data_IF_312654715317
#
_entry.id   IF_312654715317
#
_cell.length_a   1.000
_cell.length_b   1.000
_cell.length_c   1.000
_cell.angle_alpha   90.00
_cell.angle_beta   90.00
_cell.angle_gamma   90.00
#
_symmetry.space_group_name_H-M   'P 1'
#
loop_
_entity.id
_entity.type
_entity.pdbx_description
1 polymer ?
#
# COMPACT_ATOMS: atom_id res chain seq x y z
N UNK A 1 18.10 32.58 -36.10
CA UNK A 1 17.56 31.73 -37.58
C UNK A 1 16.41 31.47 -37.08
N UNK A 2 15.19 32.10 -38.02
CA UNK A 2 13.83 31.43 -38.21
C UNK A 2 13.54 30.04 -38.54
N UNK A 3 12.89 29.27 -37.36
CA UNK A 3 12.88 27.75 -37.39
C UNK A 3 12.24 27.42 -38.76
N UNK A 4 12.18 27.45 -39.75
CA UNK A 4 11.64 27.01 -40.62
C UNK A 4 12.25 25.66 -41.24
N UNK A 5 12.93 24.84 -40.65
CA UNK A 5 13.71 23.83 -40.63
C UNK A 5 12.50 23.07 -40.45
N UNK A 6 12.47 21.17 -40.75
CA UNK A 6 12.16 19.68 -40.66
C UNK A 6 11.59 19.71 -39.34
N UNK A 7 12.82 19.90 -38.34
CA UNK A 7 12.93 19.66 -36.80
C UNK A 7 11.73 20.70 -35.96
N UNK A 8 11.76 22.07 -36.43
CA UNK A 8 10.80 22.93 -35.91
C UNK A 8 9.48 22.39 -36.54
N UNK A 9 9.27 22.19 -37.36
CA UNK A 9 8.32 21.64 -37.33
C UNK A 9 7.38 20.49 -36.70
N UNK A 10 8.33 19.48 -36.45
CA UNK A 10 7.96 18.17 -35.84
C UNK A 10 8.18 18.63 -34.71
N UNK A 11 8.62 19.52 -34.00
CA UNK A 11 8.47 19.97 -32.82
C UNK A 11 7.40 20.70 -32.32
N UNK A 12 6.63 22.02 -33.27
CA UNK A 12 5.56 22.30 -33.12
C UNK A 12 4.48 21.43 -33.09
N UNK A 13 4.36 19.97 -34.36
CA UNK A 13 3.26 19.17 -34.05
C UNK A 13 3.18 18.26 -32.85
N UNK A 14 4.49 17.88 -31.95
CA UNK A 14 4.91 17.52 -30.95
C UNK A 14 3.75 18.34 -29.77
N UNK A 15 4.33 19.44 -30.14
CA UNK A 15 3.58 20.81 -29.17
C UNK A 15 1.84 20.75 -29.27
N UNK A 16 1.28 20.58 -29.90
CA UNK A 16 -0.14 20.44 -30.67
C UNK A 16 -0.17 19.09 -30.20
N UNK A 17 0.04 18.08 -30.51
CA UNK A 17 -0.17 16.98 -29.50
C UNK A 17 -0.22 16.82 -28.10
N UNK A 18 0.64 17.30 -27.54
CA UNK A 18 0.43 17.78 -26.07
C UNK A 18 -0.48 18.37 -25.56
N UNK A 19 -0.57 19.29 -26.23
CA UNK A 19 -2.04 20.43 -25.54
C UNK A 19 -3.24 19.54 -25.85
N UNK A 20 -3.06 18.92 -27.09
CA UNK A 20 -4.96 17.95 -27.27
C UNK A 20 -4.75 16.81 -26.33
N UNK A 21 -3.82 16.54 -25.13
CA UNK A 21 -3.26 15.32 -23.98
C UNK A 21 -4.29 16.09 -22.93
N UNK A 22 -3.47 17.24 -22.73
CA UNK A 22 -4.31 18.31 -21.67
C UNK A 22 -5.23 18.64 -21.92
N UNK A 23 -6.01 19.08 -23.11
CA UNK A 23 -7.40 19.19 -23.04
C UNK A 23 -8.06 18.02 -22.82
N UNK A 24 -7.41 17.13 -22.98
CA UNK A 24 -8.69 15.85 -22.42
C UNK A 24 -8.22 15.28 -20.73
N UNK A 25 -7.73 16.16 -20.64
CA UNK A 25 -7.32 16.25 -18.62
C UNK A 25 -6.44 14.94 -18.66
N UNK A 26 -5.45 14.70 -19.28
CA UNK A 26 -4.45 13.66 -18.70
C UNK A 26 -3.56 14.48 -17.95
N UNK A 27 -3.13 13.89 -16.31
CA UNK A 27 -2.67 14.60 -15.59
C UNK A 27 -1.04 14.26 -15.83
N UNK A 28 0.14 15.01 -15.57
CA UNK A 28 1.11 15.22 -15.44
C UNK A 28 1.63 15.30 -14.39
N UNK A 29 2.24 13.99 -14.40
CA UNK A 29 3.23 13.96 -12.42
C UNK A 29 4.73 14.33 -12.55
N UNK A 30 5.68 14.54 -11.91
CA UNK A 30 6.97 14.32 -11.63
C UNK A 30 7.45 12.87 -11.43
N UNK A 31 8.19 12.54 -12.01
CA UNK A 31 9.07 11.48 -11.95
C UNK A 31 10.44 11.04 -12.85
N UNK A 32 10.94 9.73 -12.50
CA UNK A 32 12.05 9.82 -13.02
C UNK A 32 12.10 8.18 -13.17
N UNK A 33 12.81 7.62 -14.76
CA UNK A 33 12.96 6.57 -14.60
C UNK A 33 14.40 5.98 -14.74
N UNK A 34 14.71 5.27 -13.71
CA UNK A 34 15.99 4.94 -13.68
C UNK A 34 16.28 3.32 -13.75
N UNK A 35 17.11 3.05 -14.88
CA UNK A 35 18.09 1.96 -15.00
C UNK A 35 19.20 1.64 -13.74
N UNK A 36 18.80 0.59 -13.08
CA UNK A 36 20.23 0.26 -11.85
C UNK A 36 20.92 -1.31 -12.98
N UNK A 37 22.28 -1.01 -13.49
CA UNK A 37 22.77 -2.17 -14.01
C UNK A 37 23.81 -2.89 -12.53
N UNK A 38 23.80 -3.78 -12.95
CA UNK A 38 25.07 -4.92 -11.95
C UNK A 38 25.41 -5.55 -13.09
N UNK A 39 26.62 -6.01 -13.29
CA UNK A 39 27.55 -7.08 -13.92
C UNK A 39 28.99 -7.53 -13.29
N UNK A 40 29.61 -8.83 -13.03
CA UNK A 40 30.61 -9.35 -12.34
C UNK A 40 32.15 -8.29 -12.93
N UNK A 41 31.66 -7.81 -14.04
CA UNK A 41 32.94 -7.24 -14.21
C UNK A 41 32.52 -5.81 -15.52
N UNK A 42 33.20 -4.78 -15.46
CA UNK A 42 33.15 -3.38 -16.35
C UNK A 42 32.85 -3.94 -18.16
N UNK A 43 33.07 -4.99 -18.64
CA UNK A 43 33.34 -5.06 -20.02
C UNK A 43 31.93 -5.70 -20.16
N UNK A 44 31.19 -6.99 -19.06
CA UNK A 44 29.95 -7.20 -19.29
C UNK A 44 28.81 -6.22 -18.86
N UNK A 45 29.34 -5.09 -18.26
CA UNK A 45 28.18 -4.00 -17.80
C UNK A 45 28.18 -3.04 -19.00
N UNK A 46 29.22 -2.52 -19.75
CA UNK A 46 29.48 -1.93 -20.80
C UNK A 46 28.44 -2.69 -21.95
N UNK A 47 28.50 -4.07 -21.92
CA UNK A 47 27.73 -4.68 -23.18
C UNK A 47 26.18 -4.64 -22.56
N UNK A 48 26.14 -4.50 -21.54
CA UNK A 48 24.18 -4.45 -20.62
C UNK A 48 24.09 -3.17 -20.76
N UNK A 49 24.67 -2.04 -20.64
CA UNK A 49 24.44 -0.68 -21.24
C UNK A 49 23.89 -0.59 -22.48
N UNK A 50 25.07 -1.12 -23.68
CA UNK A 50 24.90 -1.22 -25.20
C UNK A 50 23.11 -1.38 -25.42
N UNK A 51 23.39 -2.53 -24.51
CA UNK A 51 21.79 -3.21 -24.99
C UNK A 51 20.47 -2.69 -24.55
N UNK A 52 20.50 -2.27 -23.32
CA UNK A 52 19.92 -1.56 -22.69
C UNK A 52 19.70 0.03 -23.28
N UNK A 53 20.54 0.50 -23.96
CA UNK A 53 20.43 1.79 -24.66
C UNK A 53 20.08 1.73 -26.25
N UNK A 54 19.78 0.39 -26.77
CA UNK A 54 19.48 0.00 -27.59
C UNK A 54 17.98 0.02 -27.96
N UNK A 55 17.59 -0.95 -26.69
CA UNK A 55 15.96 -0.91 -26.58
C UNK A 55 15.26 0.33 -25.82
N UNK A 56 16.13 1.20 -25.05
CA UNK A 56 15.38 2.61 -24.79
C UNK A 56 15.09 3.13 -26.33
N UNK A 57 16.08 3.79 -27.22
CA UNK A 57 15.81 4.48 -28.36
C UNK A 57 14.90 3.89 -28.92
N UNK A 58 15.11 2.41 -29.47
CA UNK A 58 14.07 1.68 -30.28
C UNK A 58 12.57 1.96 -29.75
N UNK A 59 12.66 1.85 -28.63
CA UNK A 59 11.39 2.63 -27.81
C UNK A 59 10.50 3.70 -27.86
N UNK A 60 11.88 4.62 -28.31
CA UNK A 60 11.50 6.15 -28.42
C UNK A 60 11.90 6.91 -26.93
N UNK A 61 12.43 6.48 -26.47
CA UNK A 61 13.02 6.93 -24.61
C UNK A 61 14.61 7.19 -25.13
N UNK A 62 15.27 8.12 -24.43
CA UNK A 62 16.59 8.80 -24.95
C UNK A 62 16.92 8.82 -23.36
N UNK A 63 17.44 7.73 -23.19
CA UNK A 63 18.76 7.66 -22.43
C UNK A 63 19.29 8.49 -21.55
N UNK A 64 20.36 8.99 -20.39
CA UNK A 64 21.13 9.72 -20.54
C UNK A 64 22.76 9.00 -20.34
N UNK A 65 23.35 9.98 -21.23
CA UNK A 65 24.65 9.13 -20.94
C UNK A 65 25.40 9.40 -19.57
N UNK A 66 25.64 7.80 -18.73
CA UNK A 66 26.08 7.61 -17.71
C UNK A 66 27.58 8.70 -17.58
N UNK A 67 28.13 9.47 -18.58
CA UNK A 67 29.25 10.50 -18.91
C UNK A 67 28.84 11.94 -18.64
N UNK A 68 27.83 12.20 -18.83
CA UNK A 68 26.97 13.18 -18.68
C UNK A 68 26.29 13.75 -17.19
N UNK A 69 26.11 12.34 -16.49
CA UNK A 69 25.51 12.21 -15.28
C UNK A 69 26.69 13.41 -14.15
N UNK A 70 25.95 14.66 -13.82
CA UNK A 70 26.86 15.48 -12.91
C UNK A 70 26.38 14.59 -11.21
N UNK A 71 25.78 13.61 -10.69
CA UNK A 71 25.77 13.27 -9.77
C UNK A 71 25.29 11.83 -9.59
N UNK A 72 26.27 10.69 -10.15
CA UNK A 72 25.92 9.32 -9.91
C UNK A 72 25.71 8.94 -9.25
N UNK A 73 26.04 9.00 -7.93
CA UNK A 73 25.94 8.29 -6.72
C UNK A 73 24.80 8.74 -6.22
N UNK A 74 24.57 10.05 -6.17
CA UNK A 74 23.23 10.57 -5.65
C UNK A 74 21.72 10.02 -6.40
N UNK A 75 22.33 10.11 -7.86
CA UNK A 75 20.95 9.29 -8.88
C UNK A 75 20.93 7.93 -8.60
N UNK A 76 21.67 6.87 -8.22
CA UNK A 76 21.97 6.02 -7.49
C UNK A 76 21.19 5.92 -6.37
N UNK A 77 21.62 6.68 -5.49
CA UNK A 77 20.69 6.53 -4.04
C UNK A 77 19.74 6.86 -4.13
N UNK A 78 18.80 7.70 -5.03
CA UNK A 78 17.40 8.08 -4.92
C UNK A 78 16.67 7.30 -5.94
N UNK A 79 17.45 6.32 -6.63
CA UNK A 79 17.17 5.14 -7.22
C UNK A 79 16.18 4.13 -6.59
N UNK A 80 16.70 4.15 -5.33
CA UNK A 80 16.68 2.84 -4.61
C UNK A 80 14.88 2.97 -4.25
N UNK A 81 14.60 1.98 -3.49
CA UNK A 81 13.31 1.78 -2.95
C UNK A 81 12.88 2.78 -1.82
N UNK A 82 12.02 3.73 -1.85
CA UNK A 82 11.85 4.48 -0.85
C UNK A 82 12.77 5.15 -0.38
N UNK A 83 13.91 5.84 -1.14
CA UNK A 83 15.06 7.03 -0.96
C UNK A 83 14.67 7.58 -1.65
N UNK A 84 13.88 8.30 -2.72
CA UNK A 84 13.38 9.42 -2.78
C UNK A 84 12.90 10.39 -2.17
N UNK A 85 12.92 11.73 -1.50
CA UNK A 85 12.27 12.68 -0.58
C UNK A 85 11.95 13.90 -1.67
N UNK A 86 10.64 13.83 -1.73
CA UNK A 86 10.67 15.11 -2.93
C UNK A 86 10.81 16.42 -1.90
N UNK A 87 10.74 16.95 -0.91
CA UNK A 87 11.02 17.87 -0.36
C UNK A 87 12.56 18.06 -0.40
N UNK A 88 13.42 17.03 -0.40
CA UNK A 88 14.81 17.71 -0.96
C UNK A 88 15.11 18.23 -2.05
N UNK A 89 14.02 17.54 -3.07
CA UNK A 89 14.47 18.18 -4.30
C UNK A 89 13.69 19.51 -5.07
N UNK A 90 13.71 20.65 -3.92
CA UNK A 90 13.32 21.89 -3.95
C UNK A 90 13.63 22.12 -5.11
N UNK A 91 14.40 22.25 -6.01
CA UNK A 91 14.32 22.68 -7.57
C UNK A 91 14.07 22.03 -8.65
N UNK A 92 13.80 20.89 -8.16
CA UNK A 92 13.06 19.92 -9.08
C UNK A 92 13.73 18.97 -10.35
N UNK A 93 15.10 19.31 -9.94
CA UNK A 93 16.53 19.18 -10.53
C UNK A 93 16.79 17.63 -11.12
N UNK A 94 15.79 16.39 -10.72
CA UNK A 94 16.14 14.82 -10.43
C UNK A 94 14.70 14.36 -11.31
N UNK A 95 13.68 14.80 -11.12
CA UNK A 95 12.10 14.31 -11.82
C UNK A 95 11.59 15.39 -13.20
N UNK A 96 11.39 14.95 -14.29
CA UNK A 96 10.55 15.30 -14.68
C UNK A 96 8.64 15.16 -15.39
N UNK A 97 8.19 16.21 -15.76
CA UNK A 97 7.17 16.12 -16.33
C UNK A 97 6.81 14.66 -17.04
N UNK A 98 6.08 13.93 -16.79
CA UNK A 98 5.38 13.02 -17.45
C UNK A 98 3.80 12.67 -17.29
N UNK A 99 3.24 12.21 -18.18
CA UNK A 99 1.96 11.81 -18.33
C UNK A 99 1.92 10.86 -17.73
N UNK A 100 0.57 10.72 -17.16
CA UNK A 100 0.43 9.65 -15.84
C UNK A 100 0.30 8.30 -16.75
N UNK A 101 -0.17 8.64 -17.99
CA UNK A 101 -0.59 7.10 -19.12
C UNK A 101 0.80 6.09 -18.91
N UNK A 102 1.92 7.61 -19.64
CA UNK A 102 3.19 6.70 -19.61
C UNK A 102 4.00 6.17 -18.36
N UNK A 103 4.14 6.98 -17.42
CA UNK A 103 4.07 6.28 -16.21
C UNK A 103 3.56 5.17 -15.68
N UNK A 104 2.36 4.73 -15.96
CA UNK A 104 1.17 3.78 -15.79
C UNK A 104 1.66 2.27 -16.61
N UNK A 105 2.07 2.82 -18.25
CA UNK A 105 2.49 1.78 -19.05
C UNK A 105 3.64 1.66 -19.13
N UNK A 106 4.84 1.89 -18.23
CA UNK A 106 6.24 1.10 -17.24
C UNK A 106 6.12 1.09 -16.56
N UNK A 107 4.52 0.74 -15.76
CA UNK A 107 5.04 0.45 -14.33
C UNK A 107 4.82 -1.00 -14.44
N UNK A 108 5.88 -1.80 -13.49
CA UNK A 108 5.93 -3.38 -13.61
C UNK A 108 4.65 -3.84 -13.15
N UNK A 109 3.69 -3.45 -12.83
CA UNK A 109 2.25 -3.89 -12.74
C UNK A 109 1.40 -4.50 -13.50
N UNK A 110 1.46 -4.09 -14.64
CA UNK A 110 0.94 -4.20 -16.32
C UNK A 110 1.54 -5.02 -17.02
N UNK A 111 0.70 -6.30 -17.20
CA UNK A 111 1.46 -7.41 -17.73
C UNK A 111 0.31 -8.54 -18.29
N UNK A 112 0.80 -9.42 -19.10
CA UNK A 112 -0.29 -10.78 -19.12
C UNK A 112 0.11 -11.51 -18.00
N UNK A 113 -0.74 -12.54 -17.45
CA UNK A 113 -0.25 -13.27 -16.83
C UNK A 113 -1.57 -14.65 -16.64
N UNK A 114 -1.49 -15.33 -16.42
CA UNK A 114 -2.02 -16.71 -15.88
C UNK A 114 -2.33 -16.97 -14.54
N UNK A 115 -1.70 -16.03 -13.71
CA UNK A 115 -1.31 -16.54 -12.55
C UNK A 115 -0.04 -17.20 -11.94
N UNK A 116 -0.71 -17.88 -10.54
CA UNK A 116 0.69 -19.05 -10.58
C UNK A 116 0.05 -20.41 -10.53
N UNK A 117 -1.42 -20.52 -11.37
CA UNK A 117 -1.89 -21.75 -11.87
C UNK A 117 -2.38 -22.64 -10.76
N UNK A 118 -2.41 -22.56 -9.22
CA UNK A 118 -3.60 -22.86 -7.60
C UNK A 118 -4.47 -22.19 -8.01
N UNK A 119 -5.88 -23.19 -8.21
CA UNK A 119 -7.08 -22.89 -8.76
C UNK A 119 -7.75 -22.67 -7.33
N UNK A 120 -7.30 -21.34 -6.41
CA UNK A 120 -8.16 -20.77 -5.30
C UNK A 120 -9.36 -19.89 -5.27
N UNK A 121 -8.33 -18.42 -6.48
CA UNK A 121 -9.39 -17.89 -7.06
C UNK A 121 -9.18 -17.77 -8.55
N UNK A 122 -10.35 -17.65 -9.15
CA UNK A 122 -10.03 -17.59 -11.14
C UNK A 122 -11.36 -16.51 -11.16
N UNK A 123 -10.02 -15.99 -12.18
CA UNK A 123 -10.42 -14.61 -13.37
C UNK A 123 -10.25 -15.05 -15.12
N UNK A 124 -10.68 -14.24 -15.54
CA UNK A 124 -9.68 -13.99 -17.21
C UNK A 124 -9.41 -12.81 -17.23
N UNK A 125 -7.83 -13.13 -17.84
CA UNK A 125 -7.19 -12.03 -18.33
C UNK A 125 -7.32 -10.72 -19.25
N UNK A 126 -6.80 -9.75 -19.63
CA UNK A 126 -7.29 -8.96 -20.65
C UNK A 126 -7.50 -10.32 -22.24
N UNK A 127 -6.79 -11.53 -22.22
CA UNK A 127 -6.62 -12.07 -23.66
C UNK A 127 -7.81 -13.02 -23.31
N UNK A 128 -8.54 -13.13 -22.45
CA UNK A 128 -10.00 -14.45 -22.00
C UNK A 128 -8.77 -15.33 -21.64
N UNK A 129 -7.60 -15.67 -21.19
CA UNK A 129 -7.53 -17.23 -20.51
C UNK A 129 -7.83 -17.04 -19.40
N UNK A 130 -8.01 -17.94 -18.42
CA UNK A 130 -7.86 -18.29 -17.14
C UNK A 130 -7.02 -17.49 -16.42
N UNK A 131 -6.90 -16.60 -15.45
CA UNK A 131 -6.21 -16.32 -14.83
C UNK A 131 -6.33 -16.67 -13.21
N UNK A 132 -5.16 -17.66 -12.42
CA UNK A 132 -5.81 -18.96 -10.90
C UNK A 132 -4.40 -18.07 -10.25
N UNK A 133 -4.93 -17.86 -9.16
CA UNK A 133 -3.92 -17.69 -8.04
C UNK A 133 -4.82 -18.54 -6.42
N UNK A 134 -4.33 -18.98 -5.41
CA UNK A 134 -4.37 -18.82 -4.34
C UNK A 134 -4.22 -18.13 -3.51
N UNK A 135 -4.46 -17.87 -2.55
CA UNK A 135 -3.62 -16.80 -1.75
C UNK A 135 -3.71 -17.74 -0.18
N UNK A 136 -4.08 -18.87 0.04
CA UNK A 136 -3.32 -19.50 0.96
C UNK A 136 -2.65 -20.68 0.51
N UNK A 137 -2.38 -21.04 -0.91
CA UNK A 137 -1.08 -21.51 -1.16
C UNK A 137 -0.06 -20.64 -1.63
N UNK A 138 -0.53 -19.90 -2.65
CA UNK A 138 1.25 -18.83 -3.04
C UNK A 138 1.48 -18.16 -1.98
N UNK A 139 0.97 -17.50 -1.01
CA UNK A 139 1.68 -17.28 0.10
C UNK A 139 2.64 -17.81 0.58
N UNK A 140 4.08 -16.55 1.04
CA UNK A 140 5.61 -17.19 1.89
C UNK A 140 5.01 -17.22 3.12
N UNK A 141 4.42 -16.29 4.01
CA UNK A 141 4.46 -15.98 5.54
C UNK A 141 2.50 -15.61 5.40
N UNK A 142 1.99 -14.36 4.91
CA UNK A 142 0.60 -14.19 4.61
C UNK A 142 0.30 -13.49 3.12
N UNK A 143 -1.15 -13.45 2.87
CA UNK A 143 -1.35 -13.00 1.67
C UNK A 143 -2.46 -11.59 2.03
N UNK A 144 -1.87 -10.95 1.29
CA UNK A 144 -2.73 -9.34 1.34
C UNK A 144 -2.92 -8.83 0.43
N UNK A 145 -4.33 -8.58 -0.09
CA UNK A 145 -4.86 -7.64 -1.36
C UNK A 145 -5.51 -6.40 -1.39
N UNK A 146 -4.46 -5.68 -1.69
CA UNK A 146 -5.59 -4.23 -1.71
C UNK A 146 -5.69 -3.84 -3.11
N UNK A 147 -7.20 -3.66 -3.09
CA UNK A 147 -8.00 -3.62 -4.19
C UNK A 147 -8.78 -1.76 -4.04
N UNK A 148 -8.61 -1.46 -5.20
CA UNK A 148 -8.80 0.14 -5.78
C UNK A 148 -9.74 0.28 -6.77
N UNK A 149 -10.51 1.64 -6.69
CA UNK A 149 -11.30 2.08 -7.51
C UNK A 149 -12.39 2.74 -6.95
N UNK A 150 -13.20 3.64 -7.43
CA UNK A 150 -14.06 4.85 -7.33
C UNK A 150 -15.35 4.23 -6.77
N UNK A 151 -16.65 4.64 -6.52
CA UNK A 151 -17.76 4.27 -6.48
C UNK A 151 -18.34 3.78 -7.51
N UNK A 152 -18.65 2.14 -7.68
CA UNK A 152 -19.18 1.69 -8.90
C UNK A 152 -18.40 1.36 -9.86
N UNK A 153 -17.25 1.24 -9.42
CA UNK A 153 -16.37 0.19 -10.51
C UNK A 153 -15.84 -1.18 -10.20
N UNK A 154 -17.01 -1.48 -9.51
CA UNK A 154 -17.73 -3.17 -9.04
C UNK A 154 -16.81 -3.58 -7.64
N UNK A 155 -15.90 -3.13 -7.51
CA UNK A 155 -14.88 -3.73 -5.65
C UNK A 155 -15.79 -4.39 -5.39
N UNK A 156 -16.76 -4.43 -4.61
CA UNK A 156 -17.43 -5.24 -3.78
C UNK A 156 -17.93 -6.30 -4.36
N UNK A 157 -18.42 -6.30 -5.86
CA UNK A 157 -18.99 -7.52 -6.57
C UNK A 157 -17.76 -8.46 -7.28
N UNK A 158 -16.84 -7.58 -7.11
CA UNK A 158 -15.29 -8.42 -7.12
C UNK A 158 -14.77 -9.51 -5.56
N UNK A 159 -14.75 -8.93 -4.73
CA UNK A 159 -14.59 -9.50 -3.39
C UNK A 159 -15.63 -10.46 -3.48
N UNK A 160 -16.64 -10.06 -3.51
CA UNK A 160 -17.85 -11.37 -3.20
C UNK A 160 -17.82 -12.55 -3.89
N UNK A 161 -17.50 -12.26 -4.98
CA UNK A 161 -17.21 -13.65 -6.17
C UNK A 161 -15.81 -14.24 -5.73
N UNK A 162 -14.50 -13.32 -4.99
CA UNK A 162 -13.59 -14.65 -4.65
C UNK A 162 -13.58 -14.72 -3.00
N UNK A 163 -15.04 -14.17 -2.33
CA UNK A 163 -14.96 -14.99 -1.08
C UNK A 163 -15.61 -15.72 -1.40
N UNK A 164 -16.91 -16.16 -2.45
CA UNK A 164 -17.32 -17.27 -2.43
C UNK A 164 -16.68 -18.33 -2.95
N UNK A 165 -15.71 -18.02 -4.07
CA UNK A 165 -14.84 -19.09 -4.41
C UNK A 165 -13.66 -19.76 -3.24
N UNK A 166 -13.08 -18.88 -2.31
CA UNK A 166 -12.33 -18.94 -1.31
C UNK A 166 -13.14 -19.62 -0.06
N UNK A 167 -14.60 -19.13 0.24
CA UNK A 167 -15.15 -20.47 0.92
C UNK A 167 -15.80 -21.50 0.16
N UNK A 168 -16.26 -22.26 -0.85
CA UNK A 168 -16.53 -22.96 -1.68
C UNK A 168 -15.05 -23.97 -1.79
N UNK A 169 -13.85 -23.19 -1.81
CA UNK A 169 -12.77 -24.72 -1.53
C UNK A 169 -12.06 -24.59 -0.18
N UNK A 170 -11.94 -23.56 0.44
CA UNK A 170 -11.88 -24.27 2.00
C UNK A 170 -12.56 -23.98 3.28
N UNK A 171 -13.77 -23.21 2.87
CA UNK A 171 -14.51 -23.19 3.88
C UNK A 171 -14.03 -22.10 4.92
N UNK A 172 -13.00 -21.24 4.98
CA UNK A 172 -12.69 -19.90 5.42
C UNK A 172 -13.51 -19.21 6.58
N UNK A 173 -13.05 -19.41 7.83
CA UNK A 173 -13.68 -18.18 8.53
C UNK A 173 -13.62 -16.83 8.24
N UNK A 174 -14.54 -15.74 7.53
CA UNK A 174 -14.80 -14.71 7.24
C UNK A 174 -14.75 -13.53 8.57
N UNK A 175 -14.25 -12.50 8.14
CA UNK A 175 -14.67 -11.44 9.03
C UNK A 175 -14.52 -10.33 7.82
N UNK A 176 -16.01 -9.79 7.56
CA UNK A 176 -16.17 -8.54 6.78
C UNK A 176 -16.30 -7.67 7.83
N UNK A 177 -15.42 -6.43 7.17
CA UNK A 177 -15.89 -4.96 8.25
C UNK A 177 -16.22 -4.14 7.05
N UNK A 178 -17.48 -3.79 6.74
CA UNK A 178 -17.43 -2.70 5.63
C UNK A 178 -18.52 -1.33 6.55
N UNK A 179 -18.19 -0.07 5.94
CA UNK A 179 -19.24 0.89 6.06
C UNK A 179 -20.54 0.68 5.83
N UNK A 180 -20.71 0.16 4.58
CA UNK A 180 -22.04 -0.28 4.17
C UNK A 180 -23.04 -1.29 4.37
N UNK A 181 -23.41 -2.27 3.19
CA UNK A 181 -24.01 -3.44 2.93
C UNK A 181 -23.92 -4.25 2.25
N UNK A 182 -22.63 -3.91 1.17
CA UNK A 182 -22.40 -4.92 0.41
C UNK A 182 -22.18 -5.90 0.48
N UNK A 183 -21.87 -6.49 1.44
CA UNK A 183 -21.78 -8.43 1.88
C UNK A 183 -22.92 -8.75 2.79
N UNK A 184 -23.63 -7.71 2.71
CA UNK A 184 -25.31 -8.46 3.62
C UNK A 184 -25.62 -9.39 3.13
N UNK A 185 -25.83 -9.49 1.31
CA UNK A 185 -26.49 -10.62 0.84
C UNK A 185 -25.62 -11.59 0.62
N UNK A 186 -24.20 -11.54 0.42
CA UNK A 186 -23.32 -12.61 1.23
C UNK A 186 -23.70 -13.82 2.40
N UNK A 187 -23.67 -12.67 3.08
CA UNK A 187 -23.94 -13.50 4.70
C UNK A 187 -25.41 -13.84 4.55
N UNK A 188 -26.21 -13.40 4.07
CA UNK A 188 -27.51 -14.46 4.15
C UNK A 188 -27.48 -15.20 2.87
N UNK A 189 -26.53 -15.51 1.97
CA UNK A 189 -26.47 -16.58 1.13
C UNK A 189 -25.98 -17.70 1.67
N UNK A 190 -24.91 -16.92 2.79
CA UNK A 190 -23.97 -18.44 3.39
C UNK A 190 -25.19 -18.66 4.55
N UNK A 191 -25.66 -18.39 5.46
CA UNK A 191 -26.72 -18.76 6.12
C UNK A 191 -27.62 -19.75 5.71
N UNK A 192 -28.26 -19.19 4.48
CA UNK A 192 -28.98 -20.38 3.89
C UNK A 192 -28.26 -21.95 3.45
N UNK A 193 -27.18 -21.12 3.20
CA UNK A 193 -26.26 -22.50 2.90
C UNK A 193 -25.97 -23.29 4.46
N UNK A 194 -26.24 -23.28 5.22
CA UNK A 194 -26.68 -23.85 6.58
C UNK A 194 -25.00 -23.00 7.62
N UNK A 195 -23.92 -22.34 7.19
CA UNK A 195 -23.42 -21.81 7.78
C UNK A 195 -23.74 -20.73 8.95
N UNK A 196 -23.09 -20.62 9.92
CA UNK A 196 -23.23 -20.00 11.14
C UNK A 196 -22.83 -18.34 10.94
N UNK A 197 -24.01 -17.32 10.59
CA UNK A 197 -23.31 -16.45 10.23
C UNK A 197 -23.90 -14.87 11.39
N UNK A 198 -22.64 -14.18 12.00
CA UNK A 198 -22.95 -13.28 12.98
C UNK A 198 -23.02 -11.91 12.11
N UNK A 199 -23.86 -11.07 11.97
CA UNK A 199 -23.94 -9.90 11.52
C UNK A 199 -24.56 -8.89 12.45
N UNK A 200 -23.36 -7.86 12.43
CA UNK A 200 -23.81 -6.95 13.17
C UNK A 200 -23.69 -5.51 12.91
N UNK A 201 -24.64 -4.68 13.32
CA UNK A 201 -24.79 -3.02 12.95
C UNK A 201 -24.16 -2.06 13.63
N UNK A 202 -23.54 -1.28 13.58
CA UNK A 202 -22.91 -0.50 14.39
C UNK A 202 -23.22 0.93 13.84
N UNK A 203 -25.01 1.18 14.34
CA UNK A 203 -25.53 2.90 13.60
C UNK A 203 -25.79 3.08 15.19
N UNK A 204 -25.59 4.50 15.30
CA UNK A 204 -26.41 5.65 16.50
C UNK A 204 -27.47 4.94 16.60
N UNK A 205 -28.11 4.37 17.95
CA UNK A 205 -29.15 4.39 18.32
C UNK A 205 -29.67 2.74 18.23
N UNK A 206 -29.01 2.29 17.51
CA UNK A 206 -29.04 0.46 17.39
C UNK A 206 -29.00 -0.62 18.92
N UNK A 207 -28.92 0.18 20.20
CA UNK A 207 -28.07 -0.89 21.19
C UNK A 207 -27.01 -1.50 20.68
N UNK A 208 -26.48 -1.56 19.75
CA UNK A 208 -25.08 -2.26 19.67
C UNK A 208 -23.79 -1.43 20.15
N UNK A 209 -23.59 -2.42 21.75
CA UNK A 209 -22.11 -2.07 22.19
C UNK A 209 -20.80 -2.90 21.54
N UNK A 210 -20.05 -1.85 21.47
CA UNK A 210 -18.72 -2.82 20.97
C UNK A 210 -17.43 -1.99 22.29
N UNK A 211 -17.53 -2.08 22.99
CA UNK A 211 -16.36 -1.72 24.40
C UNK A 211 -15.51 -1.68 23.19
N UNK A 212 -14.58 -0.22 23.81
CA UNK A 212 -13.00 -0.16 23.05
C UNK A 212 -12.34 -0.85 23.80
N UNK A 213 -12.52 -0.93 25.39
CA UNK A 213 -11.63 -1.44 26.14
C UNK A 213 -12.11 -3.03 26.95
N UNK A 214 -12.82 -3.57 25.91
CA UNK A 214 -13.05 -4.80 26.61
C UNK A 214 -12.47 -6.24 27.32
N UNK A 215 -11.27 -5.48 27.52
CA UNK A 215 -10.23 -6.63 28.31
C UNK A 215 -9.46 -5.73 29.30
N UNK A 216 -9.94 -4.68 29.51
CA UNK A 216 -9.47 -3.44 30.81
C UNK A 216 -9.43 -4.54 32.11
N UNK A 217 -10.29 -5.66 32.36
CA UNK A 217 -9.90 -6.23 33.47
C UNK A 217 -9.13 -6.87 33.65
N UNK A 218 -8.11 -7.38 32.43
CA UNK A 218 -6.98 -8.05 32.42
C UNK A 218 -6.13 -7.13 32.99
N UNK A 219 -5.85 -5.68 33.45
CA UNK A 219 -4.78 -5.17 33.68
C UNK A 219 -4.47 -5.82 34.89
N UNK A 220 -5.44 -5.89 36.02
CA UNK A 220 -5.01 -6.26 37.42
C UNK A 220 -4.85 -7.74 37.45
N UNK A 221 -4.26 -8.84 36.59
CA UNK A 221 -3.87 -9.68 36.45
C UNK A 221 -2.60 -9.57 35.81
N UNK A 222 -1.72 -8.44 35.82
CA UNK A 222 -0.54 -7.85 35.19
C UNK A 222 0.39 -8.06 36.32
N UNK A 223 1.62 -8.45 35.85
CA UNK A 223 2.73 -7.83 36.59
C UNK A 223 2.72 -6.73 36.84
N UNK A 224 3.68 -6.21 38.02
CA UNK A 224 3.83 -4.43 38.36
C UNK A 224 5.02 -4.59 36.81
N UNK A 225 5.76 -4.98 36.47
CA UNK A 225 7.05 -4.73 35.89
C UNK A 225 6.15 -4.24 34.53
N UNK A 226 5.07 -4.81 34.03
CA UNK A 226 4.14 -4.77 32.57
C UNK A 226 3.27 -3.12 33.10
N UNK A 227 2.87 -2.66 34.20
CA UNK A 227 2.33 -1.60 34.88
C UNK A 227 3.33 -0.49 34.43
N UNK A 228 4.23 0.02 33.39
CA UNK A 228 5.30 0.66 33.02
C UNK A 228 4.41 2.33 32.70
N UNK A 229 4.20 2.76 33.55
CA UNK A 229 3.71 4.14 33.54
C UNK A 229 4.23 5.69 33.37
N UNK A 230 6.09 5.07 34.02
CA UNK A 230 6.77 6.28 33.71
C UNK A 230 7.11 6.80 32.68
N UNK A 231 7.14 7.76 32.01
CA UNK A 231 7.32 8.87 30.81
C UNK A 231 8.29 8.56 30.47
N UNK A 232 9.38 8.41 31.12
CA UNK A 232 10.55 7.77 30.20
C UNK A 232 11.04 6.57 30.26
N UNK A 233 10.23 5.69 30.36
CA UNK A 233 10.17 4.20 30.16
C UNK A 233 9.73 3.57 28.97
N UNK A 234 8.76 4.53 28.45
CA UNK A 234 8.08 4.25 26.86
C UNK A 234 8.31 4.30 26.16
N UNK A 235 8.29 3.46 25.69
CA UNK A 235 8.60 3.38 23.63
C UNK A 235 8.14 3.90 23.17
N UNK A 236 8.71 4.46 21.80
CA UNK A 236 7.85 5.72 20.89
C UNK A 236 6.71 5.00 20.29
N UNK A 237 5.79 5.34 20.04
CA UNK A 237 4.76 4.80 18.65
C UNK A 237 5.02 4.59 17.48
N UNK A 238 5.38 3.54 17.22
CA UNK A 238 6.03 2.67 16.21
C UNK A 238 7.49 2.09 16.10
N UNK A 239 7.87 1.97 17.57
CA UNK A 239 8.71 0.93 18.40
C UNK A 239 7.81 -0.84 18.17
N UNK A 240 7.29 -1.18 17.97
CA UNK A 240 6.87 -2.19 17.91
C UNK A 240 8.12 -3.14 17.36
N UNK A 241 8.66 -4.45 18.53
CA UNK A 241 9.57 -4.73 18.23
C UNK A 241 9.18 -5.87 17.44
N UNK A 242 9.88 -5.68 15.83
CA UNK A 242 9.79 -7.06 14.87
C UNK A 242 10.37 -8.12 15.23
N UNK A 243 10.76 -8.09 16.07
CA UNK A 243 12.40 -8.78 16.37
C UNK A 243 11.97 -10.12 17.91
N UNK A 244 10.46 -10.08 18.35
CA UNK A 244 9.85 -10.55 19.56
C UNK A 244 9.03 -11.44 18.98
N UNK A 245 9.03 -12.38 18.49
CA UNK A 245 8.51 -13.56 18.14
C UNK A 245 8.79 -14.33 18.71
N UNK A 246 9.33 -14.42 19.61
CA UNK A 246 9.86 -15.54 21.45
C UNK A 246 8.65 -14.86 22.60
N UNK A 247 8.03 -13.54 22.12
CA UNK A 247 7.14 -13.38 23.59
C UNK A 247 5.64 -13.24 23.37
N UNK A 248 4.77 -14.29 23.40
CA UNK A 248 3.74 -14.66 23.11
C UNK A 248 3.03 -14.07 23.95
N UNK A 249 3.53 -13.33 24.94
CA UNK A 249 2.68 -12.30 25.96
C UNK A 249 2.09 -11.34 25.75
N UNK A 250 0.57 -11.31 25.15
CA UNK A 250 -0.47 -10.00 24.53
C UNK A 250 -0.25 -8.43 25.80
N UNK A 251 0.49 -7.36 25.24
CA UNK A 251 0.34 -6.32 25.96
C UNK A 251 -1.18 -5.52 25.80
N UNK A 252 -2.09 -5.78 26.84
CA UNK A 252 -2.91 -5.51 26.86
C UNK A 252 -3.16 -3.85 27.20
N UNK A 253 -1.92 -3.66 27.74
CA UNK A 253 -2.35 -1.89 28.20
C UNK A 253 -2.01 -1.38 27.10
N UNK A 254 -1.05 -1.61 26.41
CA UNK A 254 -0.49 -1.03 24.87
C UNK A 254 -1.45 -1.18 24.13
N UNK A 255 -1.89 -2.14 24.15
CA UNK A 255 -3.31 -2.55 23.17
C UNK A 255 -4.33 -0.85 23.47
N UNK A 256 -4.27 -1.18 25.12
CA UNK A 256 -5.53 0.28 25.39
C UNK A 256 -4.78 1.52 25.04
N UNK A 257 -3.56 1.47 25.46
CA UNK A 257 -2.64 2.99 25.20
C UNK A 257 -3.50 3.30 23.34
N UNK A 258 -3.36 2.49 22.58
CA UNK A 258 -2.93 2.57 21.26
C UNK A 258 -4.14 3.06 20.72
N UNK A 259 -5.39 2.17 21.24
CA UNK A 259 -6.59 2.53 20.94
C UNK A 259 -7.34 4.13 21.39
N UNK A 260 -6.63 4.17 22.49
CA UNK A 260 -7.10 5.63 23.35
C UNK A 260 -6.39 7.09 22.51
N UNK A 261 -5.13 6.80 21.91
CA UNK A 261 -4.42 7.69 21.63
C UNK A 261 -5.23 8.00 20.12
N UNK A 262 -5.80 6.58 19.12
CA UNK A 262 -6.22 6.68 17.82
C UNK A 262 -7.40 7.42 18.45
N UNK A 263 -8.28 7.13 19.56
CA UNK A 263 -9.46 8.17 20.11
C UNK A 263 -9.38 9.68 20.11
N UNK A 264 -8.00 9.85 20.94
CA UNK A 264 -7.92 11.02 21.45
C UNK A 264 -7.50 12.01 19.96
N UNK A 265 -6.57 11.86 18.93
CA UNK A 265 -6.24 12.14 18.01
C UNK A 265 -7.05 11.96 16.44
N UNK A 266 -7.66 11.34 16.58
CA UNK A 266 -8.78 11.13 15.18
C UNK A 266 -8.06 10.23 14.08
N UNK A 267 -6.65 10.06 14.57
CA UNK A 267 -5.76 9.77 13.68
C UNK A 267 -4.88 10.47 12.92
N UNK A 268 -4.96 11.55 13.00
CA UNK A 268 -4.62 12.57 12.45
C UNK A 268 -3.04 13.23 12.86
N UNK A 269 -2.34 12.56 12.09
CA UNK A 269 -0.52 12.88 11.74
C UNK A 269 -0.16 14.20 12.77
N UNK A 270 -0.98 15.15 12.70
CA UNK A 270 -0.44 16.27 13.19
C UNK A 270 -0.64 16.23 14.70
N UNK A 271 -1.66 15.15 15.00
CA UNK A 271 -1.81 15.51 16.70
C UNK A 271 -1.14 14.55 17.25
N UNK A 272 0.36 14.72 17.56
CA UNK A 272 0.62 13.71 18.63
C UNK A 272 1.31 13.78 20.08
N UNK A 273 0.50 13.34 20.21
CA UNK A 273 0.69 13.22 22.05
C UNK A 273 2.34 13.20 22.42
N UNK A 274 2.49 13.35 23.49
CA UNK A 274 3.94 13.96 24.23
C UNK A 274 4.04 12.36 25.09
N UNK A 275 5.45 12.19 25.30
CA UNK A 275 5.63 10.99 26.36
C UNK A 275 5.12 11.54 27.65
N UNK A 276 4.84 12.57 27.97
CA UNK A 276 4.44 13.11 29.33
C UNK A 276 2.75 12.97 29.03
N UNK A 277 1.99 13.35 28.16
CA UNK A 277 0.69 13.23 27.59
C UNK A 277 0.58 11.38 27.68
N UNK A 278 1.40 10.13 27.35
CA UNK A 278 0.94 9.33 27.05
C UNK A 278 1.08 8.61 28.51
N UNK A 279 2.10 8.82 29.30
CA UNK A 279 2.19 8.06 30.46
C UNK A 279 1.30 8.97 31.37
N UNK A 280 0.37 9.89 31.59
CA UNK A 280 -0.54 10.26 32.26
C UNK A 280 -2.06 9.37 31.56
N UNK A 281 -2.05 9.54 30.48
CA UNK A 281 -2.89 8.34 29.60
C UNK A 281 -2.92 6.56 30.47
N UNK A 282 -1.54 6.58 30.33
CA UNK A 282 -1.65 5.13 31.01
C UNK A 282 -1.85 4.85 32.50
N UNK A 283 -1.50 5.87 32.82
CA UNK A 283 -1.74 6.38 34.64
C UNK A 283 -3.72 6.12 34.72
N UNK A 284 -3.99 7.00 34.05
CA UNK A 284 -5.65 6.88 33.54
C UNK A 284 -6.50 5.43 33.25
N UNK A 285 -5.93 4.68 32.26
CA UNK A 285 -6.09 3.69 32.19
C UNK A 285 -6.64 2.63 33.10
N UNK A 286 -4.53 2.20 33.84
CA UNK A 286 -4.79 1.71 35.09
C UNK A 286 -5.42 1.75 36.38
N UNK A 287 -6.14 3.45 36.83
CA UNK A 287 -6.88 3.57 37.52
C UNK A 287 -8.32 3.36 37.03
N UNK A 288 -8.93 3.34 35.95
CA UNK A 288 -9.95 3.03 35.44
C UNK A 288 -10.29 1.37 35.79
N UNK A 289 -9.34 0.86 35.42
CA UNK A 289 -8.96 -0.74 35.44
C UNK A 289 -8.98 -1.42 37.21
N UNK A 290 -9.39 -0.17 37.92
CA UNK A 290 -8.91 -0.57 39.55
C UNK A 290 -10.62 -0.28 39.76
N UNK A 291 -11.12 0.05 39.21
CA UNK A 291 -12.65 0.93 39.61
C UNK A 291 -13.63 -0.58 39.01
#
# INVERSE_FOLDING_TARGET
ALGDNVESERTRDQVEEARAWLKEKHKLYRGALTFLLKAPDMKTLDHHHLSLSTVLVNAGLKPLNPEYDLSPLNTYLRALPMCFNPELDRNRWYTWLTFVQHIAGLAPVYGRSTGTGNPGISFFNRGGEPLHFDPLKDRKNSAHLLLFGPTGAGKSATLCVALCQMLAMYRSRLFLVESGNSFGLLADYCRSLGLTVNKVSINPGRGTCLPVFPDSHLIMTLAPDKLVVDENQLKDIGDVDTDDDNNDERDVLGEMEIAAILMITGGEKDEKLSRADRGLLRRALVMTAER
#
